data_IF_888904556243
#
_entry.id   IF_888904556243
#
_cell.length_a   1.000
_cell.length_b   1.000
_cell.length_c   1.000
_cell.angle_alpha   90.00
_cell.angle_beta   90.00
_cell.angle_gamma   90.00
#
_symmetry.space_group_name_H-M   'P 1'
#
loop_
_entity.id
_entity.type
_entity.pdbx_description
1 polymer ?
#
# COMPACT_ATOMS: atom_id res chain seq x y z
N UNK A 1 19.09 0.52 76.21
CA UNK A 1 17.82 0.64 75.83
C UNK A 1 18.67 0.78 74.50
N UNK A 2 18.55 -0.62 73.66
CA UNK A 2 18.59 -0.62 72.29
C UNK A 2 17.58 -0.59 71.23
N UNK A 3 17.97 0.80 70.30
CA UNK A 3 16.60 1.20 69.75
C UNK A 3 16.73 0.20 68.09
N UNK A 4 15.64 -0.49 67.82
CA UNK A 4 15.50 -0.97 66.96
C UNK A 4 15.24 -0.47 65.45
N UNK A 5 16.17 -0.24 64.54
CA UNK A 5 16.04 0.63 63.06
C UNK A 5 14.86 -0.59 62.72
N UNK A 6 13.93 -0.68 62.05
CA UNK A 6 13.71 -1.33 60.90
C UNK A 6 13.40 -0.76 59.61
N UNK A 7 13.88 -1.37 58.69
CA UNK A 7 14.27 -0.96 57.16
C UNK A 7 13.35 -1.32 56.22
N UNK A 8 12.22 -0.62 56.52
CA UNK A 8 11.82 -0.96 55.01
C UNK A 8 12.02 -1.08 53.90
N UNK A 9 11.89 -2.43 53.16
CA UNK A 9 12.61 -2.16 51.90
C UNK A 9 11.19 -2.24 51.09
N UNK A 10 11.28 -1.53 50.55
CA UNK A 10 9.78 -1.40 49.25
C UNK A 10 10.68 -1.76 48.27
N UNK A 11 10.23 -3.24 48.00
CA UNK A 11 10.10 -3.37 46.55
C UNK A 11 9.40 -3.30 45.51
N UNK A 12 10.11 -2.54 44.34
CA UNK A 12 9.38 -2.11 42.85
C UNK A 12 8.90 -2.95 41.95
N UNK A 13 8.03 -3.56 42.26
CA UNK A 13 7.23 -4.31 41.32
C UNK A 13 7.43 -3.91 40.15
N UNK A 14 8.29 -4.16 39.21
CA UNK A 14 8.00 -3.89 37.43
C UNK A 14 7.34 -4.54 37.02
N UNK A 15 5.97 -4.74 36.80
CA UNK A 15 5.05 -5.13 35.72
C UNK A 15 5.65 -5.03 34.70
N UNK A 16 6.57 -6.03 34.13
CA UNK A 16 6.55 -5.87 32.59
C UNK A 16 5.29 -6.44 31.91
N UNK A 17 4.21 -5.66 31.63
CA UNK A 17 3.07 -6.14 30.83
C UNK A 17 4.00 -6.44 29.14
N UNK A 18 4.38 -7.69 29.37
CA UNK A 18 4.27 -8.27 28.12
C UNK A 18 3.44 -8.23 27.16
N UNK A 19 3.20 -7.82 26.60
CA UNK A 19 1.94 -7.58 25.38
C UNK A 19 2.31 -9.13 24.67
N UNK A 20 1.49 -9.96 25.19
CA UNK A 20 1.67 -11.21 24.69
C UNK A 20 0.51 -11.02 23.88
N UNK A 21 0.58 -10.68 22.37
CA UNK A 21 -0.56 -10.89 20.87
C UNK A 21 -0.63 -11.89 20.92
N UNK A 22 -1.62 -13.20 22.21
CA UNK A 22 -2.73 -14.66 21.27
C UNK A 22 -2.55 -14.27 19.65
N UNK A 23 -1.43 -14.47 18.97
CA UNK A 23 -1.93 -14.97 17.69
C UNK A 23 -2.82 -16.15 17.97
N UNK A 24 -3.91 -15.88 16.94
CA UNK A 24 -4.69 -17.30 17.09
C UNK A 24 -4.27 -17.56 15.95
N UNK A 25 -4.20 -19.10 15.85
CA UNK A 25 -3.88 -20.11 15.24
C UNK A 25 -4.39 -20.22 14.12
N UNK A 26 -4.55 -19.52 13.11
CA UNK A 26 -5.20 -19.34 11.59
C UNK A 26 -5.55 -17.70 11.29
N UNK A 27 -5.62 -16.82 12.35
CA UNK A 27 -6.48 -15.75 11.89
C UNK A 27 -5.88 -14.15 11.79
N UNK A 28 -5.40 -13.38 11.44
CA UNK A 28 -5.62 -11.65 11.47
C UNK A 28 -5.65 -11.25 12.96
N UNK A 29 -4.27 -10.81 13.04
CA UNK A 29 -4.11 -9.82 14.35
C UNK A 29 -5.55 -8.77 14.58
N UNK A 30 -5.36 -8.56 15.70
CA UNK A 30 -6.22 -7.24 15.77
C UNK A 30 -5.61 -6.33 15.30
N UNK A 31 -4.33 -5.85 14.82
CA UNK A 31 -3.77 -4.76 14.26
C UNK A 31 -3.32 -4.46 12.63
N UNK A 32 -3.48 -5.90 12.28
CA UNK A 32 -3.68 -6.35 10.90
C UNK A 32 -4.91 -6.54 10.69
N UNK A 33 -5.91 -6.57 11.19
CA UNK A 33 -7.63 -5.88 10.47
C UNK A 33 -7.37 -4.72 10.62
N UNK A 34 -7.35 -3.73 11.70
CA UNK A 34 -7.78 -2.61 11.67
C UNK A 34 -7.23 -1.91 10.68
N UNK A 35 -5.75 -2.18 9.98
CA UNK A 35 -4.63 -1.52 9.00
C UNK A 35 -5.46 -1.74 8.00
N UNK A 36 -6.20 -3.20 7.41
CA UNK A 36 -6.85 -3.22 6.28
C UNK A 36 -8.23 -2.72 5.97
N UNK A 37 -9.01 -3.00 6.95
CA UNK A 37 -10.20 -1.90 7.12
C UNK A 37 -10.01 -0.18 7.03
N UNK A 38 -8.41 0.18 7.33
CA UNK A 38 -7.93 1.70 7.23
C UNK A 38 -7.57 1.73 5.56
N UNK A 39 -7.42 0.93 4.87
CA UNK A 39 -6.40 0.78 3.44
C UNK A 39 -7.98 0.40 2.68
N UNK A 40 -8.92 -0.27 3.38
CA UNK A 40 -10.59 -0.01 2.56
C UNK A 40 -11.01 1.11 2.41
N UNK A 41 -10.90 1.93 3.48
CA UNK A 41 -11.27 3.18 3.93
C UNK A 41 -10.74 4.19 2.71
N UNK A 42 -9.66 3.91 2.43
CA UNK A 42 -8.32 4.43 1.72
C UNK A 42 -9.06 4.66 0.23
N UNK A 43 -9.31 3.28 -0.34
CA UNK A 43 -9.92 2.69 -1.10
C UNK A 43 -11.19 3.48 -1.95
N UNK A 44 -12.15 2.89 -0.87
CA UNK A 44 -13.20 4.07 -0.89
C UNK A 44 -13.25 5.45 -1.17
N UNK A 45 -12.12 6.56 -0.60
CA UNK A 45 -12.08 7.51 -0.53
C UNK A 45 -11.79 7.94 -2.36
N UNK A 46 -10.96 6.88 -2.93
CA UNK A 46 -10.68 6.66 -4.52
C UNK A 46 -11.95 6.74 -5.65
N UNK A 47 -12.91 5.87 -4.65
CA UNK A 47 -14.03 4.68 -5.53
C UNK A 47 -15.35 6.04 -5.51
N UNK A 48 -15.18 6.64 -4.65
CA UNK A 48 -16.72 7.72 -4.04
C UNK A 48 -15.87 9.33 -4.63
N UNK A 49 -14.48 9.45 -5.57
CA UNK A 49 -13.80 10.21 -5.58
C UNK A 49 -14.02 12.03 -4.41
N UNK A 50 -14.61 11.41 -2.82
CA UNK A 50 -14.35 12.57 -1.78
C UNK A 50 -13.22 12.07 -1.22
N UNK A 51 -11.95 12.92 -1.15
CA UNK A 51 -11.04 12.77 0.18
C UNK A 51 -10.87 13.24 1.28
N UNK A 52 -12.66 14.14 1.61
CA UNK A 52 -12.65 14.78 2.52
C UNK A 52 -12.48 13.93 4.44
N UNK A 53 -12.65 12.64 4.42
CA UNK A 53 -12.16 11.45 5.30
C UNK A 53 -11.06 10.64 5.34
N UNK A 54 -10.13 11.59 3.97
CA UNK A 54 -8.73 10.33 3.64
C UNK A 54 -7.56 10.74 5.01
N UNK A 55 -8.08 11.85 6.32
CA UNK A 55 -7.04 11.65 7.14
C UNK A 55 -7.77 10.98 8.56
N UNK A 56 -8.29 10.42 8.15
CA UNK A 56 -9.11 8.95 9.34
C UNK A 56 -8.22 7.98 9.16
N UNK A 57 -7.79 7.63 7.44
CA UNK A 57 -6.54 6.60 7.19
C UNK A 57 -5.26 7.03 6.81
N UNK A 58 -4.53 8.03 7.17
CA UNK A 58 -3.47 8.47 6.51
C UNK A 58 -2.77 9.08 7.51
N UNK A 59 -2.06 8.96 7.75
CA UNK A 59 -1.19 10.04 8.83
C UNK A 59 -0.67 11.69 8.11
N UNK A 60 -1.04 12.43 9.15
CA UNK A 60 -0.91 14.02 8.64
C UNK A 60 0.18 14.07 8.27
N UNK A 61 1.56 13.53 8.29
CA UNK A 61 3.14 13.72 7.99
C UNK A 61 3.27 12.24 6.93
N UNK A 62 2.40 11.44 6.38
CA UNK A 62 2.31 10.03 5.61
C UNK A 62 3.30 10.82 3.92
N UNK A 63 3.98 9.87 3.73
CA UNK A 63 4.55 9.85 2.36
C UNK A 63 4.15 9.11 1.36
N UNK A 64 4.01 9.71 0.15
CA UNK A 64 3.26 8.43 -0.88
C UNK A 64 4.53 8.45 -1.97
N UNK A 65 4.76 7.53 -2.01
CA UNK A 65 6.42 7.46 -3.46
C UNK A 65 5.96 7.15 -4.48
N UNK A 66 4.52 6.87 -4.67
CA UNK A 66 4.14 6.46 -6.23
C UNK A 66 3.62 8.03 -7.10
N UNK A 67 3.89 9.45 -6.75
CA UNK A 67 4.14 10.45 -7.43
C UNK A 67 4.95 10.93 -8.58
N UNK A 68 4.29 10.76 -9.41
CA UNK A 68 4.63 11.34 -11.13
C UNK A 68 6.24 11.68 -11.08
N UNK A 69 6.32 12.79 -10.24
CA UNK A 69 7.07 13.92 -9.82
C UNK A 69 8.19 13.82 -8.42
N UNK A 70 8.20 12.35 -8.16
CA UNK A 70 8.39 12.15 -6.73
C UNK A 70 7.58 12.25 -5.80
N UNK A 71 7.97 11.70 -4.42
CA UNK A 71 7.26 11.87 -3.25
C UNK A 71 6.35 12.85 -3.04
N UNK A 72 5.44 12.46 -2.49
CA UNK A 72 4.07 13.43 -2.14
C UNK A 72 3.95 13.22 -0.73
N UNK A 73 4.44 14.20 -0.03
CA UNK A 73 4.46 14.27 1.46
C UNK A 73 3.78 15.29 1.83
N UNK A 74 3.11 14.83 2.78
CA UNK A 74 1.99 14.97 3.75
C UNK A 74 0.42 15.40 3.49
N UNK A 75 -0.48 15.18 3.93
CA UNK A 75 -1.89 14.70 3.76
C UNK A 75 -2.45 15.72 2.95
N UNK A 76 -2.46 17.17 3.16
CA UNK A 76 -2.60 18.23 2.40
C UNK A 76 -2.58 18.00 1.18
N UNK A 77 -0.87 17.98 0.23
CA UNK A 77 -0.55 17.25 -0.87
C UNK A 77 -1.06 16.31 -1.16
N UNK A 78 -1.28 15.06 -0.97
CA UNK A 78 -1.78 13.87 -0.83
C UNK A 78 -3.00 14.18 -1.44
N UNK A 79 -3.99 15.03 -0.50
CA UNK A 79 -5.05 15.56 -1.02
C UNK A 79 -5.31 16.07 -2.29
N UNK A 80 -4.71 16.91 -2.67
CA UNK A 80 -4.41 18.08 -3.63
C UNK A 80 -3.81 16.84 -4.90
N UNK A 81 -3.26 16.39 -5.02
CA UNK A 81 -2.97 15.23 -6.34
C UNK A 81 -3.58 14.19 -6.39
N UNK A 82 -4.26 13.46 -5.19
CA UNK A 82 -5.24 12.68 -5.66
C UNK A 82 -6.77 13.30 -6.03
N UNK A 83 -6.86 14.32 -5.99
CA UNK A 83 -8.16 15.46 -6.11
C UNK A 83 -7.93 15.66 -7.70
N UNK A 84 -6.69 16.22 -8.42
CA UNK A 84 -6.08 16.04 -9.02
C UNK A 84 -6.25 14.40 -10.33
N UNK A 85 -5.79 13.83 -10.22
CA UNK A 85 -5.85 12.30 -10.48
C UNK A 85 -6.72 11.72 -10.79
N UNK A 86 -8.11 11.64 -9.63
CA UNK A 86 -9.40 11.25 -9.99
C UNK A 86 -10.20 11.80 -11.09
N UNK A 87 -9.71 13.16 -10.91
CA UNK A 87 -10.75 14.23 -12.03
C UNK A 87 -10.09 13.87 -13.78
N UNK A 88 -9.11 12.93 -13.58
CA UNK A 88 -8.35 12.68 -15.28
C UNK A 88 -9.93 11.87 -15.97
N UNK A 89 -10.90 11.09 -15.22
CA UNK A 89 -11.23 9.37 -15.37
C UNK A 89 -12.63 9.42 -15.04
N UNK A 90 -13.71 9.24 -15.89
CA UNK A 90 -14.90 9.31 -15.35
C UNK A 90 -15.04 7.36 -15.34
N UNK A 91 -16.05 6.81 -14.37
CA UNK A 91 -16.51 5.73 -14.67
C UNK A 91 -15.16 4.49 -13.61
N UNK A 92 -14.75 5.28 -13.03
CA UNK A 92 -13.42 4.44 -12.42
C UNK A 92 -14.00 3.41 -11.30
N UNK A 93 -13.12 2.54 -11.22
CA UNK A 93 -13.52 1.27 -9.99
C UNK A 93 -12.32 0.62 -10.08
N UNK A 94 -12.19 0.39 -8.40
CA UNK A 94 -11.16 -0.86 -8.23
C UNK A 94 -11.97 -1.71 -7.94
N UNK A 95 -11.03 -2.92 -8.27
CA UNK A 95 -11.57 -4.51 -7.94
C UNK A 95 -9.85 -5.02 -7.28
N UNK A 96 -10.53 -5.37 -5.57
CA UNK A 96 -9.43 -6.12 -4.94
C UNK A 96 -9.14 -7.61 -5.53
N UNK A 97 -8.16 -8.00 -6.01
CA UNK A 97 -8.15 -9.40 -6.17
C UNK A 97 -7.54 -9.96 -5.24
N UNK A 98 -6.05 -9.45 -4.64
CA UNK A 98 -5.78 -10.32 -3.24
C UNK A 98 -5.40 -9.42 -2.48
N UNK A 99 -5.47 -9.50 -1.01
CA UNK A 99 -4.86 -8.48 0.01
C UNK A 99 -3.85 -9.70 0.55
N UNK A 100 -3.20 -9.00 2.01
CA UNK A 100 -2.36 -9.54 2.46
C UNK A 100 -2.17 -8.60 3.47
N UNK A 101 -1.81 -8.87 4.67
CA UNK A 101 -2.11 -7.72 6.02
C UNK A 101 -1.13 -8.22 7.36
N UNK A 102 -0.60 -7.38 8.02
CA UNK A 102 0.58 -7.91 9.15
C UNK A 102 -0.20 -6.78 9.93
N UNK A 103 0.91 -6.40 11.05
CA UNK A 103 0.98 -5.62 12.28
C UNK A 103 1.89 -4.32 11.44
N UNK A 104 2.33 -3.89 11.10
CA UNK A 104 2.79 -3.09 10.15
C UNK A 104 2.65 -2.85 8.53
N UNK A 105 2.42 -3.73 7.44
CA UNK A 105 2.13 -3.38 6.53
C UNK A 105 0.42 -4.24 6.17
N UNK A 106 0.25 -3.26 4.80
CA UNK A 106 -0.94 -4.36 3.78
C UNK A 106 -0.73 -3.81 2.42
N UNK A 107 -0.87 -5.47 1.77
CA UNK A 107 -0.32 -5.22 0.10
C UNK A 107 -1.67 -5.55 0.02
N UNK A 108 -1.96 -5.15 -1.67
CA UNK A 108 -3.34 -5.28 -2.04
C UNK A 108 -2.71 -5.51 -3.70
N UNK A 109 -3.19 -6.52 -3.92
CA UNK A 109 -3.28 -6.92 -5.86
C UNK A 109 -4.39 -5.98 -6.25
N UNK A 110 -4.24 -5.01 -7.42
CA UNK A 110 -5.88 -4.53 -7.35
C UNK A 110 -5.88 -4.40 -8.86
N UNK A 111 -7.15 -4.08 -9.62
CA UNK A 111 -7.29 -3.62 -10.97
C UNK A 111 -8.23 -2.40 -10.60
N UNK A 112 -7.33 -1.88 -11.69
CA UNK A 112 -7.93 -0.62 -11.65
C UNK A 112 -9.09 -0.37 -12.98
N UNK A 113 -10.09 0.20 -13.24
CA UNK A 113 -10.74 0.46 -14.62
C UNK A 113 -11.23 1.87 -14.86
N UNK A 114 -11.59 2.51 -16.19
CA UNK A 114 -12.02 3.69 -16.53
C UNK A 114 -12.20 4.32 -17.68
N UNK A 115 -12.45 5.63 -17.83
CA UNK A 115 -12.68 5.96 -18.90
C UNK A 115 -12.04 7.49 -19.21
N UNK A 116 -11.12 7.79 -19.72
CA UNK A 116 -10.45 9.39 -19.62
C UNK A 116 -11.18 10.17 -20.10
N UNK A 117 -10.73 11.31 -19.16
CA UNK A 117 -11.29 12.56 -19.82
C UNK A 117 -10.49 13.50 -20.25
N UNK A 118 -8.98 13.46 -20.29
CA UNK A 118 -8.50 14.49 -20.41
C UNK A 118 -7.37 13.59 -21.25
N UNK A 119 -6.28 14.33 -22.17
CA UNK A 119 -5.12 13.41 -22.65
C UNK A 119 -4.00 13.53 -21.88
N UNK A 120 -3.63 12.32 -21.08
CA UNK A 120 -2.60 11.78 -20.35
C UNK A 120 -1.88 10.51 -20.23
N UNK A 121 -0.48 10.36 -20.18
CA UNK A 121 -0.17 9.46 -20.23
C UNK A 121 -0.40 8.43 -21.91
N UNK A 122 -0.32 8.95 -22.69
CA UNK A 122 -0.50 8.69 -23.96
C UNK A 122 -1.92 8.23 -24.44
N UNK A 123 -2.75 8.22 -23.61
CA UNK A 123 -4.37 8.41 -24.07
C UNK A 123 -5.08 9.28 -24.04
N UNK A 124 -6.24 8.92 -24.72
CA UNK A 124 -7.06 10.20 -25.33
C UNK A 124 -8.31 10.26 -24.44
N UNK A 125 -9.20 11.34 -24.40
CA UNK A 125 -10.36 11.60 -23.72
C UNK A 125 -11.27 10.54 -24.47
N UNK A 126 -11.82 9.69 -24.02
CA UNK A 126 -12.57 8.50 -24.10
C UNK A 126 -12.33 7.11 -24.10
N UNK A 127 -10.84 7.06 -24.14
CA UNK A 127 -10.02 6.09 -24.02
C UNK A 127 -10.54 5.41 -22.73
N UNK A 128 -10.74 3.77 -23.16
CA UNK A 128 -10.67 3.16 -21.56
C UNK A 128 -9.69 2.19 -21.24
N UNK A 129 -9.28 2.18 -19.98
CA UNK A 129 -8.30 1.75 -19.16
C UNK A 129 -8.43 0.76 -18.51
N UNK A 130 -7.47 -0.31 -18.51
CA UNK A 130 -7.83 -1.55 -17.29
C UNK A 130 -6.14 -2.02 -17.23
N UNK A 131 -5.96 -1.71 -15.88
CA UNK A 131 -4.42 -1.98 -15.64
C UNK A 131 -4.85 -2.73 -14.14
N UNK A 132 -3.48 -3.21 -13.51
CA UNK A 132 -3.66 -3.98 -12.55
C UNK A 132 -1.65 -3.38 -11.74
N UNK A 133 -2.17 -3.70 -10.94
CA UNK A 133 -0.85 -2.73 -9.62
C UNK A 133 -0.89 -3.50 -8.03
N UNK A 134 0.24 -3.97 -7.71
CA UNK A 134 0.43 -4.44 -6.04
C UNK A 134 0.49 -2.60 -5.23
N UNK A 135 -0.32 -2.55 -4.33
CA UNK A 135 -0.36 -1.07 -3.56
C UNK A 135 0.47 -1.70 -2.30
N UNK A 136 0.95 -1.01 -1.65
CA UNK A 136 2.31 -1.47 -0.75
C UNK A 136 2.13 0.26 0.14
N UNK A 137 1.38 -0.63 1.77
CA UNK A 137 0.92 0.57 2.90
C UNK A 137 1.84 0.56 3.85
N UNK A 138 2.60 1.31 4.50
CA UNK A 138 2.58 1.24 5.84
C UNK A 138 2.26 2.01 6.85
N UNK A 139 1.54 1.02 7.75
CA UNK A 139 0.85 1.46 8.65
C UNK A 139 1.48 2.04 10.15
N UNK A 140 1.21 2.70 11.07
CA UNK A 140 1.17 3.39 12.57
C UNK A 140 -0.19 3.74 13.23
N UNK A 141 -0.41 2.64 14.46
CA UNK A 141 -1.04 3.43 15.17
C UNK A 141 -2.86 3.18 14.46
N UNK A 142 -2.92 2.38 13.05
CA UNK A 142 -3.61 2.29 12.07
C UNK A 142 -4.37 3.54 11.24
N UNK A 143 -2.85 4.40 11.07
CA UNK A 143 -3.20 4.95 9.61
C UNK A 143 -1.73 4.57 8.79
N UNK A 144 -1.73 4.83 7.53
CA UNK A 144 -1.07 4.85 6.72
C UNK A 144 0.17 5.94 7.23
N UNK A 145 1.35 5.67 6.77
CA UNK A 145 2.45 6.76 7.05
C UNK A 145 3.39 6.77 5.63
N UNK A 146 3.49 5.08 5.10
CA UNK A 146 4.47 5.28 3.85
C UNK A 146 3.18 4.42 2.66
N UNK A 147 2.91 4.54 1.30
CA UNK A 147 2.65 4.38 0.61
C UNK A 147 3.64 4.01 -0.83
N UNK A 148 3.47 2.84 -1.89
CA UNK A 148 4.21 2.55 -2.55
C UNK A 148 3.49 2.22 -3.95
N UNK A 149 3.16 1.90 -5.25
CA UNK A 149 2.51 1.63 -6.16
C UNK A 149 3.71 0.71 -6.90
N UNK A 150 3.43 -0.52 -7.31
CA UNK A 150 4.35 -1.46 -8.09
C UNK A 150 3.33 -2.00 -9.51
N UNK A 151 4.12 -1.79 -10.23
CA UNK A 151 3.61 -2.02 -11.43
C UNK A 151 3.85 -3.01 -12.71
N UNK A 152 3.36 -4.19 -13.24
CA UNK A 152 4.29 -4.71 -14.43
C UNK A 152 4.50 -3.75 -15.34
N UNK A 153 5.90 -3.85 -16.12
CA UNK A 153 6.89 -3.22 -17.04
C UNK A 153 5.74 -3.24 -18.00
N UNK A 154 5.29 -4.01 -18.52
CA UNK A 154 4.23 -4.35 -19.69
C UNK A 154 2.80 -3.34 -19.35
N UNK A 155 2.62 -3.52 -18.56
CA UNK A 155 1.04 -2.50 -17.77
C UNK A 155 1.57 -0.69 -17.93
N UNK A 156 2.64 -0.73 -17.40
CA UNK A 156 3.51 0.46 -17.44
C UNK A 156 3.64 1.27 -18.99
N UNK A 157 4.36 0.36 -19.65
CA UNK A 157 4.73 0.79 -21.01
C UNK A 157 3.33 0.71 -21.91
N UNK A 158 2.63 0.43 -21.70
CA UNK A 158 1.20 0.39 -22.46
C UNK A 158 0.59 1.47 -21.89
N UNK A 159 0.50 2.31 -20.64
CA UNK A 159 0.11 3.44 -20.33
C UNK A 159 1.08 4.42 -20.73
N UNK A 160 2.02 4.66 -21.23
CA UNK A 160 3.11 5.26 -22.29
C UNK A 160 2.68 5.74 -23.64
N UNK A 161 2.06 4.56 -24.21
CA UNK A 161 1.58 4.14 -25.58
C UNK A 161 2.67 3.78 -26.26
N UNK A 162 3.86 2.77 -25.88
CA UNK A 162 4.95 2.33 -26.10
C UNK A 162 4.64 0.91 -26.24
N UNK A 163 4.65 0.34 -27.52
CA UNK A 163 4.50 -1.05 -27.55
C UNK A 163 5.33 -1.72 -26.60
N UNK A 164 4.76 -3.27 -25.88
CA UNK A 164 5.45 -3.96 -25.48
C UNK A 164 6.25 -4.28 -25.78
N UNK A 165 8.07 -4.46 -25.16
CA UNK A 165 9.31 -4.91 -26.52
C UNK A 165 8.65 -6.66 -26.86
N UNK A 166 9.04 -6.80 -27.63
CA UNK A 166 8.67 -8.44 -28.54
C UNK A 166 9.16 -9.54 -27.73
N UNK A 167 8.30 -10.49 -27.57
CA UNK A 167 9.19 -11.42 -26.55
C UNK A 167 10.78 -12.01 -26.56
N UNK A 168 11.19 -11.99 -25.70
CA UNK A 168 12.56 -12.15 -25.72
C UNK A 168 12.65 -13.96 -26.25
N UNK A 169 13.24 -14.02 -27.42
CA UNK A 169 13.34 -15.52 -27.92
C UNK A 169 14.33 -15.94 -27.28
N UNK A 170 13.81 -17.36 -26.85
CA UNK A 170 14.08 -18.30 -25.48
C UNK A 170 15.98 -18.63 -26.47
N UNK A 171 16.87 -17.86 -26.36
CA UNK A 171 18.00 -18.23 -27.21
C UNK A 171 19.31 -18.75 -25.91
N UNK A 172 18.24 -19.35 -24.83
CA UNK A 172 18.52 -20.84 -24.20
C UNK A 172 18.46 -22.49 -25.42
N UNK A 173 19.75 -22.13 -26.31
CA UNK A 173 19.87 -23.60 -26.60
C UNK A 173 19.81 -24.45 -25.33
N UNK A 174 19.72 -25.45 -25.92
CA UNK A 174 19.76 -26.69 -25.15
C UNK A 174 20.96 -26.81 -24.21
N UNK A 175 20.97 -26.68 -23.07
CA UNK A 175 22.02 -27.21 -22.06
C UNK A 175 22.76 -28.26 -22.61
N UNK A 176 24.40 -27.66 -23.34
CA UNK A 176 25.14 -29.02 -23.72
C UNK A 176 25.53 -29.65 -22.27
N UNK A 177 24.84 -30.77 -22.47
CA UNK A 177 25.44 -32.15 -21.47
C UNK A 177 26.81 -32.38 -21.35
N UNK A 178 27.66 -31.55 -20.38
CA UNK A 178 28.76 -32.29 -19.97
C UNK A 178 29.45 -33.05 -19.64
N UNK A 179 28.15 -34.60 -20.03
CA UNK A 179 29.08 -35.65 -19.96
C UNK A 179 29.80 -36.50 -21.06
N UNK A 180 31.04 -36.34 -21.07
CA UNK A 180 32.01 -36.99 -21.57
C UNK A 180 33.50 -36.62 -20.83
N UNK A 181 33.99 -37.79 -19.83
CA UNK A 181 34.75 -38.87 -19.55
C UNK A 181 35.58 -37.74 -18.62
#
# INVERSE_FOLDING_TARGET
MKKLQIILITGCLFIIASCNSKKDAGGMSATAKKNLEAMHGITKCFDSKDFSKLGDFIAEDGIDHAGEQGDIKGLANMKAEFTKMVAAYDDSKTEVIKELADDEYVMTWQRYSGTMKIEQMGMKPGDKFNMSAIEVSKFKDGKAVEHWTFMEPAEMMKMMGTPPPPPMEDKMGPAKDSTSK
#
